data_IF_510293011481
#
_entry.id   IF_510293011481
#
_cell.length_a   1.000
_cell.length_b   1.000
_cell.length_c   1.000
_cell.angle_alpha   90.00
_cell.angle_beta   90.00
_cell.angle_gamma   90.00
#
_symmetry.space_group_name_H-M   'P 1'
#
loop_
_entity.id
_entity.type
_entity.pdbx_description
1 polymer ?
#
# COMPACT_ATOMS: atom_id res chain seq x y z
N UNK A 1 1.72 14.78 -18.20
CA UNK A 1 2.77 13.77 -17.52
C UNK A 1 2.40 12.52 -17.16
N UNK A 2 3.63 11.64 -16.70
CA UNK A 2 2.89 10.10 -16.95
C UNK A 2 2.61 9.87 -16.01
N UNK A 3 1.98 9.11 -15.72
CA UNK A 3 1.69 8.02 -14.17
C UNK A 3 1.59 6.56 -14.15
N UNK A 4 2.21 6.93 -12.92
CA UNK A 4 2.98 5.72 -12.16
C UNK A 4 2.07 5.53 -11.09
N UNK A 5 1.07 4.26 -11.28
CA UNK A 5 0.27 3.57 -10.11
C UNK A 5 1.12 2.60 -9.57
N UNK A 6 1.11 2.32 -8.03
CA UNK A 6 1.45 1.13 -7.88
C UNK A 6 0.59 0.90 -6.46
N UNK A 7 0.26 -0.33 -6.34
CA UNK A 7 -0.96 -0.83 -5.79
C UNK A 7 -0.66 -1.91 -4.71
N UNK A 8 -0.82 -1.58 -3.19
CA UNK A 8 -0.69 -2.90 -2.50
C UNK A 8 -1.76 -3.72 -2.81
N UNK A 9 -0.84 -4.82 -3.41
CA UNK A 9 -1.81 -6.32 -3.04
C UNK A 9 -2.36 -6.82 -2.20
N UNK A 10 -1.74 -6.77 -0.99
CA UNK A 10 -2.28 -7.54 0.07
C UNK A 10 -3.83 -6.50 0.59
N UNK A 11 -3.19 -5.42 1.07
CA UNK A 11 -4.48 -4.80 1.24
C UNK A 11 -5.86 -5.19 0.29
N UNK A 12 -5.26 -5.05 -0.78
CA UNK A 12 -6.60 -5.95 -1.94
C UNK A 12 -7.20 -6.82 -1.85
N UNK A 13 -6.19 -8.03 -1.50
CA UNK A 13 -6.73 -9.27 -1.24
C UNK A 13 -7.92 -9.28 -0.17
N UNK A 14 -7.62 -8.81 0.98
CA UNK A 14 -7.94 -8.80 2.03
C UNK A 14 -10.10 -8.15 1.65
N UNK A 15 -9.40 -6.82 1.12
CA UNK A 15 -10.54 -5.77 0.81
C UNK A 15 -11.52 -6.39 -0.20
N UNK A 16 -10.92 -7.46 -1.19
CA UNK A 16 -11.57 -8.77 -1.42
C UNK A 16 -12.40 -9.63 -1.13
N UNK A 17 -12.35 -9.85 -0.27
CA UNK A 17 -12.70 -10.74 1.04
C UNK A 17 -14.11 -10.33 1.72
N UNK A 18 -13.96 -9.37 2.08
CA UNK A 18 -14.86 -8.31 3.10
C UNK A 18 -15.68 -7.64 2.38
N UNK A 19 -15.45 -7.73 1.01
CA UNK A 19 -16.27 -6.48 0.37
C UNK A 19 -17.19 -7.11 -0.49
N UNK A 20 -17.27 -8.43 -1.14
CA UNK A 20 -17.72 -9.19 -2.01
C UNK A 20 -18.25 -10.29 -1.40
N UNK A 21 -19.74 -10.56 -1.26
CA UNK A 21 -20.40 -12.29 -0.64
C UNK A 21 -19.35 -13.00 -1.40
N UNK A 22 -20.02 -14.49 -0.74
CA UNK A 22 -19.29 -15.73 -1.49
C UNK A 22 -20.08 -15.79 -2.57
N UNK A 23 -18.83 -16.12 -3.84
CA UNK A 23 -19.08 -16.26 -4.84
C UNK A 23 -19.05 -17.94 -5.37
N UNK A 24 -20.10 -18.71 -5.07
CA UNK A 24 -19.31 -20.43 -5.82
C UNK A 24 -19.18 -20.53 -7.10
N UNK A 25 -18.65 -21.46 -7.67
CA UNK A 25 -18.77 -21.58 -9.00
C UNK A 25 -19.22 -23.24 -9.07
N UNK A 26 -19.23 -23.67 -10.47
CA UNK A 26 -19.78 -25.08 -10.51
C UNK A 26 -19.12 -26.20 -9.95
N UNK A 27 -17.94 -25.59 -9.61
CA UNK A 27 -17.02 -27.06 -8.73
C UNK A 27 -17.73 -26.74 -7.26
N UNK A 28 -18.12 -25.94 -6.44
CA UNK A 28 -18.37 -25.61 -5.27
C UNK A 28 -17.73 -25.17 -4.69
N UNK A 29 -16.37 -24.13 -5.30
CA UNK A 29 -15.29 -23.71 -4.58
C UNK A 29 -15.73 -22.00 -4.34
N UNK A 30 -15.51 -21.55 -3.83
CA UNK A 30 -15.53 -20.23 -3.42
C UNK A 30 -14.92 -19.43 -3.97
N UNK A 31 -15.13 -18.27 -5.11
CA UNK A 31 -13.98 -17.02 -6.06
C UNK A 31 -14.33 -15.97 -5.86
N UNK A 32 -14.50 -15.33 -4.28
CA UNK A 32 -14.82 -14.22 -4.12
C UNK A 32 -14.12 -12.95 -4.17
N UNK A 33 -13.14 -13.97 -3.59
CA UNK A 33 -10.88 -13.08 -3.41
C UNK A 33 -10.88 -12.86 -4.64
N UNK A 34 -10.97 -13.94 -5.46
CA UNK A 34 -9.79 -14.23 -7.37
C UNK A 34 -11.10 -12.93 -8.01
N UNK A 35 -12.37 -12.93 -8.04
CA UNK A 35 -13.50 -11.81 -8.70
C UNK A 35 -13.48 -10.72 -8.40
N UNK A 36 -13.51 -10.70 -7.07
CA UNK A 36 -13.40 -9.33 -6.13
C UNK A 36 -12.39 -8.12 -6.47
N UNK A 37 -10.88 -8.96 -6.74
CA UNK A 37 -9.57 -8.35 -6.64
C UNK A 37 -9.38 -7.94 -8.03
N UNK A 38 -9.91 -8.85 -8.72
CA UNK A 38 -9.65 -8.94 -10.35
C UNK A 38 -10.67 -7.46 -11.05
N UNK A 39 -11.52 -7.49 -10.06
CA UNK A 39 -12.65 -6.70 -10.90
C UNK A 39 -12.41 -5.23 -10.18
N UNK A 40 -11.59 -5.19 -9.03
CA UNK A 40 -10.69 -3.68 -8.09
C UNK A 40 -10.42 -3.50 -9.18
N UNK A 41 -8.60 -4.42 -9.30
CA UNK A 41 -7.94 -3.88 -10.16
C UNK A 41 -8.17 -3.54 -11.94
N UNK A 42 -9.50 -4.05 -12.40
CA UNK A 42 -9.50 -3.38 -13.52
C UNK A 42 -10.00 -2.23 -13.72
N UNK A 43 -11.35 -1.82 -12.61
CA UNK A 43 -11.75 -0.83 -12.60
C UNK A 43 -10.35 0.49 -12.05
N UNK A 44 -9.44 -0.09 -11.19
CA UNK A 44 -8.45 1.37 -11.05
C UNK A 44 -7.55 1.44 -12.17
N UNK A 45 -7.10 0.45 -13.01
CA UNK A 45 -6.73 0.41 -14.38
C UNK A 45 -7.33 1.82 -15.29
N UNK A 46 -8.95 1.30 -15.01
CA UNK A 46 -9.63 2.14 -16.02
C UNK A 46 -9.38 3.89 -15.49
N UNK A 47 -10.20 3.90 -13.90
CA UNK A 47 -9.93 5.03 -13.46
C UNK A 47 -8.86 5.81 -13.29
N UNK A 48 -7.60 5.54 -13.02
CA UNK A 48 -6.20 6.51 -13.14
C UNK A 48 -5.70 6.70 -14.21
N UNK A 49 -6.51 6.25 -15.28
CA UNK A 49 -5.92 5.82 -17.02
C UNK A 49 -4.22 5.89 -16.93
N UNK A 50 -3.33 4.99 -16.08
CA UNK A 50 -2.22 5.01 -15.53
C UNK A 50 -1.40 4.60 -17.34
N UNK A 51 -0.31 5.21 -16.85
CA UNK A 51 0.79 4.69 -18.05
C UNK A 51 1.97 3.34 -17.79
N UNK A 52 1.84 3.32 -16.62
CA UNK A 52 2.79 2.67 -15.55
C UNK A 52 1.79 2.11 -14.48
N UNK A 53 1.86 0.71 -14.36
CA UNK A 53 0.47 -0.20 -13.24
C UNK A 53 1.46 -0.94 -12.59
N UNK A 54 1.86 -1.16 -11.22
CA UNK A 54 2.03 -2.56 -10.50
C UNK A 54 1.80 -2.53 -9.44
N UNK A 55 1.65 -3.97 -9.15
CA UNK A 55 0.95 -3.89 -7.68
C UNK A 55 1.83 -4.77 -7.13
N UNK A 56 2.38 -4.53 -6.05
CA UNK A 56 3.12 -4.71 -4.94
C UNK A 56 2.70 -6.25 -4.17
N UNK A 57 3.27 -7.43 -3.89
CA UNK A 57 2.88 -7.99 -3.22
C UNK A 57 3.98 -8.83 -2.14
N UNK A 58 2.94 -9.21 -0.95
CA UNK A 58 3.84 -9.37 0.36
C UNK A 58 5.23 -10.84 -0.28
N UNK A 59 6.47 -11.01 0.67
CA UNK A 59 6.85 -12.27 0.83
C UNK A 59 6.19 -12.89 1.30
N UNK A 60 7.17 -14.16 0.33
CA UNK A 60 5.89 -15.88 0.31
C UNK A 60 7.06 -16.31 1.44
N UNK A 61 7.53 -16.13 2.01
CA UNK A 61 8.50 -15.91 3.33
C UNK A 61 8.95 -15.32 4.15
N UNK A 62 9.29 -15.94 5.39
CA UNK A 62 9.50 -14.57 7.06
C UNK A 62 10.15 -13.43 6.13
N UNK A 63 9.81 -11.85 6.47
CA UNK A 63 10.11 -10.80 6.50
C UNK A 63 11.24 -10.70 7.63
N UNK A 64 12.35 -9.87 7.08
CA UNK A 64 13.14 -9.37 8.34
C UNK A 64 12.33 -8.82 9.71
N UNK A 65 11.02 -8.03 9.69
CA UNK A 65 9.92 -7.49 10.61
C UNK A 65 9.89 -8.79 11.54
N UNK A 66 9.73 -10.18 10.66
CA UNK A 66 9.47 -11.31 12.15
C UNK A 66 10.22 -12.02 12.56
N UNK A 67 11.95 -11.70 12.10
CA UNK A 67 13.37 -12.21 12.39
C UNK A 67 13.48 -11.34 13.84
N UNK A 68 13.22 -9.49 13.41
CA UNK A 68 13.18 -9.04 14.94
C UNK A 68 12.53 -8.98 15.59
N UNK A 69 11.65 -9.33 15.51
CA UNK A 69 10.44 -9.04 16.68
C UNK A 69 9.52 -10.34 15.90
N UNK A 70 9.55 -11.73 16.84
CA UNK A 70 8.68 -12.75 16.81
C UNK A 70 7.14 -12.73 16.73
N UNK A 71 7.04 -11.74 18.03
CA UNK A 71 5.48 -11.67 17.86
C UNK A 71 5.23 -10.58 17.19
N UNK A 72 5.41 -10.06 15.56
CA UNK A 72 5.20 -9.00 14.60
C UNK A 72 3.92 -9.64 14.49
N UNK A 73 2.98 -8.89 14.01
CA UNK A 73 1.64 -9.02 13.53
C UNK A 73 1.13 -10.67 14.51
N UNK A 74 1.21 -11.19 15.38
CA UNK A 74 1.30 -12.39 15.84
C UNK A 74 -0.22 -12.59 16.13
N UNK A 75 -0.99 -10.79 16.99
CA UNK A 75 -2.46 -10.92 17.07
C UNK A 75 -2.90 -10.92 16.23
N UNK A 76 -2.59 -11.03 15.01
CA UNK A 76 -3.70 -10.48 13.68
C UNK A 76 -4.53 -12.23 13.74
N UNK A 77 -5.61 -11.95 13.49
CA UNK A 77 -6.68 -12.93 13.45
C UNK A 77 -6.33 -13.86 12.08
N UNK A 78 -6.37 -15.54 12.63
CA UNK A 78 -6.11 -16.30 11.38
C UNK A 78 -6.68 -16.59 10.67
N UNK A 79 -6.28 -16.38 9.14
CA UNK A 79 -6.72 -15.96 7.89
C UNK A 79 -7.62 -17.36 7.60
N UNK A 80 -8.34 -17.02 7.38
CA UNK A 80 -9.42 -17.90 6.34
C UNK A 80 -8.80 -18.99 5.63
N UNK A 81 -9.12 -20.55 5.73
CA UNK A 81 -8.70 -21.20 4.85
C UNK A 81 -8.87 -21.20 3.39
N UNK A 82 -10.33 -20.61 3.04
CA UNK A 82 -10.81 -20.62 1.56
C UNK A 82 -10.33 -19.59 1.50
N UNK A 83 -9.99 -18.33 1.92
CA UNK A 83 -9.04 -17.10 1.88
C UNK A 83 -7.83 -17.51 1.00
N UNK A 84 -6.93 -18.19 2.20
CA UNK A 84 -6.19 -18.59 1.31
C UNK A 84 -5.66 -19.57 0.23
N UNK A 85 -6.65 -19.95 -0.02
CA UNK A 85 -6.41 -20.94 -0.99
C UNK A 85 -7.21 -20.22 -2.41
N UNK A 86 -7.60 -18.97 -2.75
CA UNK A 86 -7.68 -18.40 -3.60
C UNK A 86 -6.34 -17.40 -4.20
N UNK A 87 -5.51 -17.29 -2.95
CA UNK A 87 -4.54 -15.99 -3.43
C UNK A 87 -3.52 -16.53 -4.22
N UNK A 88 -3.30 -17.51 -5.00
CA UNK A 88 -2.22 -18.28 -5.93
C UNK A 88 -2.90 -18.07 -6.92
N UNK A 89 -4.61 -18.39 -6.94
CA UNK A 89 -5.14 -18.25 -8.31
C UNK A 89 -5.36 -16.63 -8.98
N UNK A 90 -5.51 -16.28 -7.74
CA UNK A 90 -5.92 -14.51 -8.22
C UNK A 90 -4.13 -14.12 -9.04
N UNK A 91 -3.28 -14.73 -7.85
CA UNK A 91 -1.96 -14.28 -8.70
C UNK A 91 -1.46 -14.93 -10.29
N UNK A 92 -1.96 -16.00 -10.61
CA UNK A 92 -2.06 -16.77 -11.43
C UNK A 92 -2.78 -15.82 -13.09
N UNK A 93 -4.24 -15.29 -12.49
CA UNK A 93 -5.10 -14.78 -13.11
C UNK A 93 -4.23 -12.98 -13.60
N UNK A 94 -4.23 -12.50 -12.60
CA UNK A 94 -3.39 -11.37 -12.78
C UNK A 94 -2.14 -11.28 -13.57
N UNK A 95 -1.31 -12.50 -13.74
CA UNK A 95 -0.34 -12.57 -14.40
C UNK A 95 -0.58 -12.92 -15.86
N UNK A 96 -1.61 -13.67 -16.06
CA UNK A 96 -2.30 -14.08 -17.35
C UNK A 96 -3.35 -12.94 -18.21
N UNK A 97 -3.98 -11.88 -17.38
CA UNK A 97 -4.20 -10.45 -17.83
C UNK A 97 -2.92 -10.02 -18.34
N UNK A 98 -1.61 -9.64 -18.22
CA UNK A 98 -0.29 -8.81 -18.47
C UNK A 98 -0.69 -7.92 -17.41
N UNK A 99 -0.96 -8.23 -16.51
CA UNK A 99 -0.72 -6.72 -15.65
C UNK A 99 0.78 -7.40 -14.67
N UNK A 100 1.31 -5.93 -14.62
CA UNK A 100 2.88 -6.03 -13.37
C UNK A 100 2.43 -6.29 -12.14
N UNK A 101 3.49 -7.35 -11.68
CA UNK A 101 3.65 -7.46 -10.61
C UNK A 101 5.16 -7.81 -9.70
N UNK A 102 5.19 -7.41 -8.39
CA UNK A 102 6.37 -7.63 -7.86
C UNK A 102 6.47 -8.13 -6.58
N UNK A 103 7.28 -9.18 -6.54
CA UNK A 103 7.22 -9.51 -5.09
C UNK A 103 8.79 -9.60 -4.68
N UNK A 104 9.40 -9.63 -3.63
CA UNK A 104 10.68 -9.82 -3.14
C UNK A 104 10.93 -10.36 -1.73
N UNK A 105 11.56 -12.00 -1.98
CA UNK A 105 11.66 -12.60 -1.15
C UNK A 105 12.11 -12.03 0.69
N UNK A 106 11.28 -12.14 1.49
CA UNK A 106 11.72 -11.34 2.96
C UNK A 106 11.42 -9.59 3.00
N UNK A 107 10.66 -9.07 2.09
CA UNK A 107 10.18 -7.74 2.08
C UNK A 107 8.43 -8.01 1.98
N UNK A 108 8.12 -7.28 2.81
CA UNK A 108 6.70 -6.47 2.78
C UNK A 108 6.08 -5.94 1.60
N UNK A 109 4.72 -5.74 1.25
CA UNK A 109 4.17 -5.25 0.15
C UNK A 109 4.66 -3.88 0.43
N UNK A 110 4.80 -3.06 1.29
CA UNK A 110 5.14 -1.45 1.75
C UNK A 110 6.58 -1.30 1.12
N UNK A 111 7.51 -2.44 1.78
CA UNK A 111 8.59 -2.08 1.18
C UNK A 111 9.11 -1.88 -0.19
N UNK A 112 8.69 -2.49 -0.72
CA UNK A 112 8.31 -2.65 -2.15
C UNK A 112 7.69 -1.24 -2.97
N UNK A 113 6.75 -0.87 -2.07
CA UNK A 113 5.59 0.27 -2.20
C UNK A 113 7.22 1.58 -2.27
N UNK A 114 7.22 0.93 -1.01
CA UNK A 114 8.43 2.69 -0.75
C UNK A 114 9.59 2.58 -2.15
N UNK A 115 9.97 1.27 -2.02
CA UNK A 115 11.72 1.42 -3.00
C UNK A 115 11.10 1.49 -4.41
N UNK A 116 9.71 2.03 -4.91
CA UNK A 116 9.18 1.79 -6.20
C UNK A 116 9.44 3.84 -6.12
N UNK A 117 8.50 4.11 -5.14
CA UNK A 117 8.13 5.40 -4.77
C UNK A 117 10.05 6.20 -5.10
N UNK A 118 10.83 5.59 -4.64
CA UNK A 118 12.35 6.46 -4.39
C UNK A 118 13.26 5.54 -5.17
N UNK A 119 12.89 5.24 -5.92
CA UNK A 119 13.43 5.09 -7.58
C UNK A 119 12.91 6.06 -8.47
N UNK A 120 11.15 6.31 -8.45
CA UNK A 120 10.66 7.19 -9.54
C UNK A 120 10.43 8.28 -9.31
N UNK A 121 10.14 8.67 -7.54
CA UNK A 121 10.06 10.11 -7.80
C UNK A 121 10.71 11.04 -7.59
N UNK A 122 12.34 11.08 -8.24
CA UNK A 122 13.38 11.99 -9.12
C UNK A 122 12.63 12.14 -10.41
N UNK A 123 11.76 11.56 -10.82
CA UNK A 123 11.25 12.23 -12.49
C UNK A 123 10.61 13.05 -12.41
N UNK A 124 10.45 14.80 -13.14
CA UNK A 124 9.97 15.40 -13.14
C UNK A 124 8.66 15.50 -13.76
N UNK A 125 8.84 14.26 -14.81
CA UNK A 125 7.45 14.01 -15.62
C UNK A 125 6.69 13.25 -15.39
N UNK A 126 6.91 12.29 -14.03
CA UNK A 126 6.19 11.72 -13.69
C UNK A 126 5.68 11.78 -12.25
N UNK A 127 4.23 11.51 -12.03
CA UNK A 127 3.30 11.35 -11.11
C UNK A 127 3.20 10.04 -10.72
N UNK A 128 3.11 9.63 -9.23
CA UNK A 128 3.21 8.73 -8.47
C UNK A 128 2.15 8.47 -8.12
N UNK A 129 0.78 7.54 -7.83
CA UNK A 129 -0.65 7.14 -7.01
C UNK A 129 0.53 6.00 -6.23
N UNK A 130 -0.18 6.11 -4.77
CA UNK A 130 0.36 5.17 -4.58
C UNK A 130 -1.13 4.58 -3.61
N UNK A 131 -1.09 3.42 -4.00
CA UNK A 131 -3.36 2.93 -3.59
C UNK A 131 -3.01 1.61 -2.50
N UNK A 132 -3.50 2.03 -1.43
CA UNK A 132 -3.42 1.89 -0.14
C UNK A 132 -4.30 2.55 0.84
N UNK A 133 -4.76 1.87 1.75
CA UNK A 133 -5.41 2.16 2.87
C UNK A 133 -4.23 2.13 4.07
N UNK A 134 -2.96 1.47 4.00
CA UNK A 134 -1.89 1.60 5.34
C UNK A 134 -1.63 3.21 5.32
N UNK A 135 -1.85 3.51 6.51
CA UNK A 135 -1.07 4.84 7.34
C UNK A 135 -0.08 5.01 7.46
N UNK A 136 1.07 3.88 7.42
CA UNK A 136 2.91 3.55 7.46
C UNK A 136 3.06 4.35 5.95
N UNK A 137 2.16 3.82 5.17
CA UNK A 137 3.06 4.58 3.76
C UNK A 137 2.69 5.66 3.46
N UNK A 138 2.14 6.54 4.39
CA UNK A 138 2.10 8.56 4.08
C UNK A 138 3.10 8.65 4.33
N UNK A 139 4.65 8.31 4.94
CA UNK A 139 5.52 8.65 5.02
C UNK A 139 6.37 8.96 3.41
N UNK A 140 5.95 8.60 2.52
CA UNK A 140 6.06 8.71 1.03
C UNK A 140 5.47 9.74 0.43
N UNK A 141 5.13 10.52 1.07
CA UNK A 141 3.92 11.58 0.26
C UNK A 141 5.20 12.55 -0.07
N UNK A 142 5.24 13.20 -0.68
CA UNK A 142 6.01 14.34 -1.68
C UNK A 142 5.40 15.05 -2.86
N UNK A 143 6.02 15.78 -3.27
CA UNK A 143 5.57 16.82 -4.43
C UNK A 143 4.50 16.08 -5.67
N UNK A 144 5.06 14.84 -5.95
CA UNK A 144 4.78 14.19 -7.37
C UNK A 144 4.11 12.98 -6.67
N UNK A 145 4.41 12.81 -5.03
CA UNK A 145 3.51 11.55 -4.73
C UNK A 145 2.40 12.07 -3.92
N UNK A 146 0.99 10.94 -4.01
CA UNK A 146 0.38 10.99 -3.65
C UNK A 146 -0.38 9.67 -3.16
N UNK A 147 -1.29 9.34 -2.02
CA UNK A 147 -1.54 8.25 -1.64
C UNK A 147 -3.06 7.79 -1.30
N UNK A 148 -4.11 7.21 -2.42
CA UNK A 148 -5.21 7.27 -2.80
C UNK A 148 -5.75 5.95 -1.82
N UNK A 149 -6.42 6.12 -0.85
CA UNK A 149 -7.62 4.80 -0.23
C UNK A 149 -8.61 4.60 -1.26
N UNK A 150 -8.65 3.84 -1.92
CA UNK A 150 -9.66 3.38 -2.84
C UNK A 150 -10.80 2.83 -2.72
N UNK A 151 -11.17 2.48 -1.11
CA UNK A 151 -12.18 2.28 -0.38
C UNK A 151 -12.98 3.29 0.39
N UNK A 152 -12.08 4.33 0.38
CA UNK A 152 -12.90 5.76 0.79
C UNK A 152 -13.08 6.40 -0.32
N UNK A 153 -12.53 6.36 -1.30
CA UNK A 153 -12.26 7.22 -2.66
C UNK A 153 -11.56 8.43 -2.00
N UNK A 154 -10.46 8.65 -1.28
CA UNK A 154 -9.72 9.77 -0.45
C UNK A 154 -8.31 9.65 -0.92
N UNK A 155 -7.81 10.62 -1.35
CA UNK A 155 -6.71 11.13 -2.03
C UNK A 155 -5.72 11.45 -1.05
N UNK A 156 -4.45 11.70 -0.18
CA UNK A 156 -3.80 12.71 0.33
C UNK A 156 -2.55 13.05 -0.57
N UNK A 157 -2.43 14.02 -0.56
CA UNK A 157 -0.99 15.07 -1.30
C UNK A 157 -0.38 15.02 0.16
N UNK A 158 0.82 15.67 -0.13
CA UNK A 158 1.64 16.47 0.81
C UNK A 158 1.15 17.35 1.42
N UNK A 159 0.11 18.58 0.47
CA UNK A 159 -0.39 19.79 1.24
C UNK A 159 -1.21 18.90 2.05
N UNK A 160 -2.54 18.26 2.23
CA UNK A 160 -3.47 17.83 2.73
C UNK A 160 -3.06 17.02 3.58
N UNK A 161 -1.85 16.52 3.87
CA UNK A 161 -1.35 15.47 4.94
C UNK A 161 -0.58 16.94 5.76
N UNK A 162 0.21 18.20 5.63
CA UNK A 162 0.87 18.87 6.44
C UNK A 162 -0.72 19.71 6.96
N UNK A 163 -1.56 19.96 6.45
CA UNK A 163 -2.64 20.53 6.65
C UNK A 163 -3.22 20.13 8.02
N UNK A 164 -3.43 18.23 8.10
CA UNK A 164 -4.15 17.40 9.04
C UNK A 164 -3.32 17.36 10.21
N UNK A 165 -1.80 17.10 9.91
CA UNK A 165 -0.95 16.38 10.68
C UNK A 165 -0.07 17.59 11.78
N UNK A 166 0.19 18.94 10.68
CA UNK A 166 0.86 19.59 11.35
C UNK A 166 2.44 19.90 11.41
N UNK A 167 3.15 18.33 10.36
CA UNK A 167 4.21 18.26 10.40
C UNK A 167 4.87 17.40 9.28
N UNK A 168 5.96 17.33 8.94
CA UNK A 168 5.93 16.91 7.63
C UNK A 168 5.97 15.46 7.40
N UNK A 169 5.95 14.29 6.12
CA UNK A 169 5.38 13.33 5.79
C UNK A 169 6.62 12.14 6.55
N UNK A 170 7.71 12.74 6.73
CA UNK A 170 9.20 12.19 7.28
C UNK A 170 8.81 11.42 8.85
N UNK A 171 8.10 12.31 9.50
CA UNK A 171 7.75 12.48 11.17
C UNK A 171 6.57 11.38 11.24
N UNK A 172 5.91 11.16 10.10
CA UNK A 172 4.62 10.02 10.65
C UNK A 172 5.27 8.70 11.23
N UNK A 173 6.39 8.17 11.17
CA UNK A 173 6.59 7.28 11.86
C UNK A 173 7.31 7.58 13.27
N UNK A 174 7.79 8.51 13.45
CA UNK A 174 8.17 8.90 15.02
C UNK A 174 6.70 9.29 15.63
N UNK A 175 5.45 9.62 15.08
CA UNK A 175 4.29 9.51 15.92
C UNK A 175 3.87 7.88 15.74
N UNK A 176 3.89 7.30 15.05
CA UNK A 176 3.52 5.96 15.41
C UNK A 176 4.60 5.21 15.95
N UNK A 177 5.99 5.41 16.16
CA UNK A 177 6.64 4.90 17.17
C UNK A 177 6.32 4.86 18.56
N UNK A 178 5.78 6.05 18.61
CA UNK A 178 5.11 6.98 20.06
C UNK A 178 3.38 6.26 20.53
N UNK A 179 3.09 6.19 19.80
CA UNK A 179 1.82 5.51 20.12
C UNK A 179 1.49 3.95 19.96
N UNK A 180 2.74 3.33 19.26
CA UNK A 180 2.41 2.04 18.71
C UNK A 180 1.27 1.30 17.64
N UNK A 181 1.16 0.35 17.53
CA UNK A 181 0.26 -0.14 16.35
C UNK A 181 -0.58 -1.79 16.87
N UNK A 182 -1.23 -1.61 17.68
CA UNK A 182 -1.92 -3.40 18.42
C UNK A 182 -1.94 -3.91 17.13
N UNK A 183 -2.76 -3.28 15.52
CA UNK A 183 -2.73 -4.52 14.83
C UNK A 183 -1.81 -5.36 14.36
N UNK A 184 -0.59 -4.48 14.51
CA UNK A 184 0.54 -5.18 14.52
C UNK A 184 1.55 -5.88 15.33
N UNK A 185 0.89 -5.73 16.28
CA UNK A 185 1.58 -5.89 17.73
C UNK A 185 2.70 -5.18 18.47
N UNK A 186 2.67 -4.13 18.02
CA UNK A 186 3.71 -2.88 18.43
C UNK A 186 3.44 -2.19 19.33
N UNK A 187 4.25 -1.79 20.60
CA UNK A 187 3.74 -1.65 21.79
C UNK A 187 3.58 0.01 21.87
N UNK A 188 4.78 1.30 21.57
CA UNK A 188 4.87 2.41 21.29
C UNK A 188 5.09 2.83 22.82
N UNK A 189 5.25 3.61 23.41
CA UNK A 189 5.48 4.69 24.63
C UNK A 189 4.09 4.51 25.33
N UNK A 190 4.13 3.42 26.77
CA UNK A 190 3.21 3.25 27.64
C UNK A 190 2.54 4.50 28.23
N UNK A 191 1.32 4.86 27.98
CA UNK A 191 0.53 6.27 28.97
C UNK A 191 1.19 7.69 27.78
N UNK A 192 1.29 7.26 26.34
CA UNK A 192 1.57 8.83 25.64
C UNK A 192 0.07 7.69 24.27
N UNK A 193 -0.74 9.26 24.40
CA UNK A 193 -1.98 8.34 22.94
C UNK A 193 -1.30 9.32 22.06
N UNK A 194 -2.50 9.75 20.95
CA UNK A 194 -2.69 10.20 19.13
C UNK A 194 -2.26 11.25 19.78
N UNK A 195 -2.86 12.23 20.61
CA UNK A 195 -2.77 13.48 21.38
C UNK A 195 -1.36 14.06 21.24
N UNK A 196 -1.03 13.34 22.44
CA UNK A 196 0.60 13.49 23.35
C UNK A 196 1.55 13.14 22.38
N UNK A 197 1.64 11.94 21.43
CA UNK A 197 2.88 12.29 20.42
C UNK A 197 2.46 13.18 18.96
N UNK A 198 1.15 13.57 19.27
CA UNK A 198 0.84 14.86 17.85
C UNK A 198 1.70 15.49 18.08
N UNK A 199 1.35 16.26 19.68
CA UNK A 199 2.15 17.58 19.96
C UNK A 199 3.70 17.48 20.16
N UNK A 200 4.03 16.22 20.46
CA UNK A 200 5.08 15.80 20.60
C UNK A 200 6.15 16.16 19.28
N UNK A 201 5.70 15.49 18.41
CA UNK A 201 5.91 15.37 17.14
C UNK A 201 6.09 16.75 16.16
N UNK A 202 4.98 17.37 16.19
CA UNK A 202 4.59 18.66 15.82
C UNK A 202 5.86 19.76 16.33
N UNK A 203 6.34 19.35 17.59
CA UNK A 203 7.08 20.25 18.29
C UNK A 203 8.69 19.99 18.33
N UNK A 204 8.91 18.62 17.53
CA UNK A 204 10.15 18.27 18.12
C UNK A 204 10.94 18.00 16.98
N UNK A 205 9.90 17.31 16.09
CA UNK A 205 9.96 16.54 15.02
C UNK A 205 10.10 15.03 15.32
N UNK A 206 11.70 14.47 15.29
CA UNK A 206 12.13 13.16 15.42
C UNK A 206 11.74 12.76 16.76
N UNK A 207 11.90 11.55 17.06
CA UNK A 207 11.79 10.72 18.32
C UNK A 207 13.49 10.83 19.01
N UNK A 208 14.17 10.87 18.40
CA UNK A 208 15.53 11.28 18.52
C UNK A 208 15.24 13.01 19.42
N UNK A 209 14.82 14.02 18.45
CA UNK A 209 14.59 15.45 19.10
C UNK A 209 14.39 15.41 20.50
N UNK A 210 13.12 14.53 20.55
CA UNK A 210 12.19 14.80 21.62
C UNK A 210 13.00 13.94 22.62
N UNK A 211 13.69 12.76 22.52
CA UNK A 211 14.77 12.31 23.89
C UNK A 211 15.74 13.52 23.98
N UNK A 212 16.57 13.84 22.89
CA UNK A 212 17.32 15.16 23.56
C UNK A 212 16.52 16.30 24.32
N UNK A 213 15.34 16.62 24.00
CA UNK A 213 14.73 17.86 25.05
C UNK A 213 13.95 17.25 26.55
N UNK A 214 14.12 16.18 26.83
CA UNK A 214 13.13 15.84 27.63
C UNK A 214 13.28 16.52 29.05
N UNK A 215 14.01 17.38 29.26
CA UNK A 215 14.23 18.68 30.40
C UNK A 215 13.48 19.79 30.19
N UNK A 216 12.78 19.71 28.74
CA UNK A 216 11.69 20.89 28.78
C UNK A 216 10.36 20.10 28.94
N UNK A 217 10.39 19.22 29.11
CA UNK A 217 9.11 18.36 29.16
C UNK A 217 8.54 18.47 30.53
N UNK A 218 7.07 18.72 31.12
CA UNK A 218 6.60 18.37 32.53
C UNK A 218 7.34 17.11 33.32
N UNK A 219 7.49 16.68 34.20
CA UNK A 219 7.83 15.25 35.14
C UNK A 219 7.66 14.16 34.76
N UNK A 220 6.28 14.02 34.84
CA UNK A 220 5.40 13.00 34.65
C UNK A 220 5.79 12.40 32.73
N UNK A 221 5.83 13.86 32.00
CA UNK A 221 5.92 13.21 30.30
C UNK A 221 7.23 12.72 30.01
N UNK A 222 8.17 13.37 30.90
CA UNK A 222 9.23 12.89 30.88
C UNK A 222 9.56 11.26 31.34
N UNK A 223 9.58 10.75 32.62
CA UNK A 223 9.82 9.96 33.01
C UNK A 223 8.90 8.52 32.48
N UNK A 224 8.11 8.98 31.60
CA UNK A 224 7.21 8.08 30.92
C UNK A 224 7.78 8.08 29.65
N UNK A 225 8.65 9.03 28.94
CA UNK A 225 9.33 9.08 27.62
C UNK A 225 10.56 7.99 28.14
N UNK A 226 11.06 8.18 29.33
CA UNK A 226 12.22 7.55 29.82
C UNK A 226 12.19 6.49 30.07
N UNK A 227 11.09 5.63 30.11
CA UNK A 227 11.19 4.24 30.95
C UNK A 227 10.44 3.96 29.53
N UNK A 228 9.88 4.33 28.35
CA UNK A 228 9.25 3.67 27.37
C UNK A 228 10.50 4.02 26.20
N UNK A 229 11.48 4.48 26.25
CA UNK A 229 12.41 4.98 25.41
C UNK A 229 12.86 3.68 24.35
N UNK A 230 13.40 2.06 24.99
CA UNK A 230 13.63 1.48 24.38
C UNK A 230 12.15 0.51 23.44
N UNK A 231 11.31 0.85 23.39
CA UNK A 231 9.73 0.42 23.21
C UNK A 231 9.72 1.85 21.98
N UNK A 232 10.23 2.84 22.26
CA UNK A 232 9.82 3.88 20.50
C UNK A 232 10.76 4.01 19.99
N UNK A 233 11.99 3.70 20.08
CA UNK A 233 13.27 3.55 19.32
C UNK A 233 12.96 2.12 18.52
N UNK A 234 12.48 0.57 19.46
CA UNK A 234 12.50 -0.63 18.72
C UNK A 234 10.85 -0.41 17.69
N UNK A 235 10.32 0.14 18.20
CA UNK A 235 8.96 0.67 16.97
C UNK A 235 9.04 1.64 16.25
N UNK A 236 9.96 2.31 16.23
CA UNK A 236 10.31 2.89 14.75
C UNK A 236 11.28 2.22 14.19
N UNK A 237 12.19 1.41 14.61
CA UNK A 237 12.56 0.34 13.60
C UNK A 237 11.91 -0.53 12.59
N UNK A 238 10.53 -0.83 13.19
CA UNK A 238 10.00 -2.10 12.69
C UNK A 238 8.71 -1.31 11.80
N UNK A 239 8.51 0.02 11.90
CA UNK A 239 8.00 1.22 11.17
C UNK A 239 8.37 1.34 10.01
N UNK A 240 9.77 1.77 10.07
CA UNK A 240 10.80 1.85 9.06
C UNK A 240 10.86 1.05 7.97
N UNK A 241 10.24 1.45 6.47
CA UNK A 241 10.54 1.28 5.14
C UNK A 241 11.72 0.87 5.00
N UNK A 242 11.79 -0.94 4.54
CA UNK A 242 13.00 -0.76 3.99
C UNK A 242 13.33 -1.16 2.44
N UNK A 243 14.60 -0.58 1.61
CA UNK A 243 14.30 -0.54 0.49
C UNK A 243 15.06 -1.83 -0.28
N UNK A 244 14.43 -2.15 -1.40
CA UNK A 244 15.01 -3.26 -2.03
C UNK A 244 15.22 -3.44 -3.05
N UNK A 245 17.06 -3.67 -3.02
CA UNK A 245 18.04 -3.31 -3.72
C UNK A 245 17.88 -3.92 -5.38
N UNK A 246 17.02 -4.25 -5.76
CA UNK A 246 16.53 -5.25 -6.81
C UNK A 246 16.12 -4.32 -8.14
N UNK A 247 15.20 -2.95 -7.11
CA UNK A 247 14.07 -2.31 -7.66
C UNK A 247 15.06 -1.34 -7.92
N UNK A 248 16.52 -0.76 -8.09
CA UNK A 248 17.27 -0.04 -7.99
C UNK A 248 17.88 0.10 -8.90
N UNK A 249 17.31 1.19 -10.30
CA UNK A 249 18.08 1.16 -11.66
C UNK A 249 16.85 0.17 -12.72
N UNK A 250 15.80 0.04 -12.47
CA UNK A 250 14.26 -0.60 -12.54
C UNK A 250 14.34 0.22 -14.00
N UNK A 251 14.35 -0.15 -15.43
CA UNK A 251 14.09 0.53 -16.46
C UNK A 251 11.91 0.76 -15.88
N UNK A 252 11.69 1.91 -16.02
CA UNK A 252 10.54 2.29 -15.77
C UNK A 252 9.42 1.73 -17.04
N UNK A 253 9.90 1.58 -18.09
CA UNK A 253 8.92 1.33 -19.10
C UNK A 253 8.71 -0.73 -19.35
N UNK A 254 9.63 -1.02 -18.41
CA UNK A 254 9.34 -2.45 -17.62
C UNK A 254 7.60 -2.88 -17.30
N UNK A 255 7.23 -1.27 -16.36
CA UNK A 255 6.01 -1.75 -15.92
C UNK A 255 4.83 -0.60 -16.42
N UNK A 256 4.87 -0.74 -17.94
CA UNK A 256 4.00 -0.25 -18.89
C UNK A 256 2.56 -1.15 -18.88
N UNK A 257 1.80 -0.36 -18.84
CA UNK A 257 0.62 -0.85 -18.47
C UNK A 257 -0.20 -1.78 -19.81
N UNK A 258 -0.20 -2.82 -19.51
CA UNK A 258 -1.13 -3.46 -20.77
C UNK A 258 -2.12 -2.67 -21.11
N UNK A 259 -2.74 -2.70 -22.31
CA UNK A 259 -3.79 -2.35 -22.76
C UNK A 259 -4.51 -3.50 -23.84
N UNK A 260 -3.71 -4.54 -23.60
CA UNK A 260 -4.53 -5.72 -24.38
C UNK A 260 -5.75 -6.11 -23.65
N UNK A 261 -7.03 -5.44 -24.25
CA UNK A 261 -8.19 -5.51 -23.70
C UNK A 261 -8.97 -6.65 -24.02
N UNK A 262 -9.00 -7.21 -25.26
CA UNK A 262 -9.17 -8.31 -26.03
C UNK A 262 -8.83 -9.96 -25.37
N UNK A 263 -7.46 -9.61 -24.62
CA UNK A 263 -6.95 -10.79 -24.46
C UNK A 263 -7.85 -10.92 -22.84
N UNK A 264 -7.83 -10.01 -22.44
CA UNK A 264 -8.42 -9.91 -21.14
C UNK A 264 -9.82 -10.00 -21.34
N UNK A 265 -10.80 -9.73 -22.17
CA UNK A 265 -12.00 -10.14 -22.81
C UNK A 265 -12.26 -12.02 -22.31
N UNK A 266 -11.26 -12.49 -23.39
CA UNK A 266 -11.20 -13.47 -23.55
C UNK A 266 -10.95 -14.78 -22.56
N UNK A 267 -9.63 -14.21 -21.74
CA UNK A 267 -9.48 -14.49 -20.57
C UNK A 267 -10.86 -14.88 -19.35
N UNK A 268 -11.05 -13.52 -18.76
CA UNK A 268 -12.24 -13.16 -17.64
C UNK A 268 -13.79 -14.23 -17.88
N UNK A 269 -13.94 -13.23 -19.74
CA UNK A 269 -15.46 -14.02 -20.09
C UNK A 269 -15.79 -15.58 -20.10
N UNK A 270 -14.51 -15.91 -20.83
CA UNK A 270 -14.42 -17.33 -21.51
C UNK A 270 -13.64 -18.45 -21.00
N UNK A 271 -12.42 -17.86 -19.80
CA UNK A 271 -11.99 -19.08 -19.44
C UNK A 271 -12.58 -19.45 -17.85
N UNK A 272 -12.68 -18.05 -17.19
CA UNK A 272 -13.35 -17.78 -15.71
C UNK A 272 -14.72 -17.88 -15.35
N UNK A 273 -15.33 -17.40 -16.85
CA UNK A 273 -16.98 -17.09 -16.63
C UNK A 273 -17.68 -15.81 -15.74
N UNK A 274 -16.38 -14.88 -16.22
CA UNK A 274 -16.99 -13.66 -14.76
C UNK A 274 -17.73 -12.36 -16.20
N UNK A 275 -18.72 -13.23 -16.69
CA UNK A 275 -19.67 -12.49 -17.32
C UNK A 275 -20.22 -10.85 -16.83
N UNK A 276 -20.33 -10.83 -15.77
CA UNK A 276 -20.64 -9.48 -15.08
C UNK A 276 -19.36 -8.18 -15.53
N UNK A 277 -18.17 -8.65 -15.75
CA UNK A 277 -17.29 -7.76 -15.76
C UNK A 277 -17.80 -6.90 -17.87
N UNK A 278 -18.41 -8.19 -18.37
CA UNK A 278 -18.21 -7.53 -19.90
C UNK A 278 -18.23 -6.06 -20.17
N UNK A 279 -19.27 -5.35 -19.41
CA UNK A 279 -19.90 -3.69 -19.19
C UNK A 279 -18.79 -2.90 -19.05
N UNK A 280 -17.71 -3.55 -17.85
CA UNK A 280 -16.45 -2.88 -17.48
C UNK A 280 -15.16 -2.85 -18.92
N UNK A 281 -15.27 -4.02 -19.25
CA UNK A 281 -14.03 -4.12 -20.21
C UNK A 281 -14.35 -3.72 -21.46
N UNK A 282 -15.47 -3.58 -22.01
CA UNK A 282 -16.55 -2.66 -23.13
C UNK A 282 -15.91 -1.33 -22.87
N UNK A 283 -16.14 -0.71 -21.23
CA UNK A 283 -15.85 0.75 -21.34
C UNK A 283 -14.27 0.89 -21.81
N UNK A 284 -13.34 -0.15 -21.19
CA UNK A 284 -11.92 0.14 -21.29
C UNK A 284 -11.74 0.19 -22.40
N UNK A 285 -12.40 -1.12 -23.60
CA UNK A 285 -11.85 -0.99 -24.97
C UNK A 285 -12.34 0.41 -25.99
N UNK A 286 -13.50 1.15 -25.36
CA UNK A 286 -13.84 2.12 -25.87
C UNK A 286 -12.87 3.09 -25.26
N UNK A 287 -12.33 3.77 -24.42
CA UNK A 287 -11.42 4.36 -23.84
C UNK A 287 -10.14 4.01 -24.65
N UNK A 288 -9.70 3.14 -24.73
CA UNK A 288 -8.52 2.80 -25.50
C UNK A 288 -8.49 2.65 -26.97
N UNK A 289 -9.62 2.24 -27.79
CA UNK A 289 -9.87 2.13 -29.19
C UNK A 289 -9.45 3.76 -29.56
N UNK A 290 -10.12 5.03 -28.47
CA UNK A 290 -9.87 6.26 -29.16
C UNK A 290 -8.48 7.07 -29.42
N UNK A 291 -8.47 7.42 -30.22
CA UNK A 291 -7.17 7.87 -30.15
C UNK A 291 -6.91 9.47 -29.27
N UNK A 292 -6.26 9.62 -28.50
CA UNK A 292 -5.85 10.59 -27.48
C UNK A 292 -5.67 11.52 -28.46
N UNK A 293 -6.80 12.19 -28.22
CA UNK A 293 -7.39 13.24 -29.05
C UNK A 293 -5.74 14.34 -27.90
N UNK A 294 -4.90 14.87 -28.52
CA UNK A 294 -3.97 15.97 -28.46
C UNK A 294 -5.20 17.20 -28.06
N UNK A 295 -5.18 17.19 -26.85
CA UNK A 295 -6.06 18.65 -26.25
C UNK A 295 -5.18 19.63 -26.77
N UNK A 296 -5.30 20.39 -28.02
CA UNK A 296 -5.32 21.69 -28.19
C UNK A 296 -6.47 22.62 -27.79
N UNK A 297 -6.20 22.85 -26.13
CA UNK A 297 -6.78 24.15 -25.64
C UNK A 297 -5.38 24.88 -24.90
#
# INVERSE_FOLDING_TARGET
>A
MKKLVIVDGSGFLFRAWFAFPPMINAQGNNQNVLYGFTRMILKLIDETSADYFIIARDSPVKTKRHELYPDYKGTRPKIDDDFKQQIPQVHKLIEELGIATYQAPGYEADDIIFSFVREYQKKSDLTLEVVSSDKDLKQLLQANVVITDAAKNETTTLLTFQQEWGFSPEHIVDYLALIGDSADNIKGVAGIGPKGAMTLVQTYGSIENIYDHLGDLSPKLAEKLSDGKEDAFFSKKLIELMQVPQIQGTDLETWQSSKNIEQREQILLNQYGFSSLQKLLESLKKKYAMPQQLGLF
#
